data_IF_651567669381
#
_entry.id   IF_651567669381
#
_cell.length_a   1.000
_cell.length_b   1.000
_cell.length_c   1.000
_cell.angle_alpha   90.00
_cell.angle_beta   90.00
_cell.angle_gamma   90.00
#
_symmetry.space_group_name_H-M   'P 1'
#
loop_
_entity.id
_entity.type
_entity.pdbx_description
1 polymer ?
#
# COMPACT_ATOMS: atom_id res chain seq x y z
N UNK A 1 17.01 -14.95 -19.46
CA UNK A 1 16.56 -12.99 -18.62
C UNK A 1 17.47 -13.10 -17.82
N UNK A 2 17.81 -11.93 -17.83
CA UNK A 2 19.02 -11.15 -16.70
C UNK A 2 17.96 -11.16 -15.33
N UNK A 3 18.93 -11.81 -14.59
CA UNK A 3 17.88 -11.50 -13.31
C UNK A 3 18.02 -9.49 -12.86
N UNK A 4 17.00 -8.63 -12.87
CA UNK A 4 17.25 -7.52 -12.47
C UNK A 4 18.08 -7.40 -10.97
N UNK A 5 19.33 -6.68 -10.88
CA UNK A 5 19.88 -6.69 -10.12
C UNK A 5 19.34 -5.38 -9.45
N UNK A 6 19.01 -5.98 -8.35
CA UNK A 6 17.66 -5.57 -6.93
C UNK A 6 19.27 -3.98 -6.65
N UNK A 7 18.10 -3.29 -6.86
CA UNK A 7 18.91 -1.77 -6.64
C UNK A 7 18.77 -1.30 -5.00
N UNK A 8 20.10 -1.45 -4.18
CA UNK A 8 19.82 -1.11 -2.68
C UNK A 8 21.00 -0.09 -2.09
N UNK A 9 20.47 0.73 -1.05
CA UNK A 9 21.25 1.51 -0.35
C UNK A 9 21.27 1.44 1.12
N UNK A 10 22.34 1.51 1.59
CA UNK A 10 22.89 1.74 3.75
C UNK A 10 21.85 2.77 3.72
N UNK A 11 21.04 2.39 4.64
CA UNK A 11 20.62 3.58 5.15
C UNK A 11 21.32 4.34 6.80
N UNK A 12 20.65 5.74 7.34
CA UNK A 12 21.78 6.08 8.44
C UNK A 12 22.09 5.06 9.26
N UNK A 13 20.80 4.38 9.66
CA UNK A 13 21.10 3.07 10.72
C UNK A 13 21.68 2.24 10.63
N UNK A 14 22.39 2.22 8.86
CA UNK A 14 23.41 0.88 8.57
C UNK A 14 22.32 -0.25 8.24
N UNK A 15 21.13 -0.11 7.53
CA UNK A 15 20.31 -1.09 7.27
C UNK A 15 20.48 -0.94 5.79
N UNK A 16 20.34 -2.17 4.98
CA UNK A 16 20.27 -2.50 3.81
C UNK A 16 18.73 -2.03 3.47
N UNK A 17 18.52 -1.13 2.42
CA UNK A 17 17.27 -0.85 1.83
C UNK A 17 17.18 -1.10 0.21
N UNK A 18 16.12 -1.57 -0.19
CA UNK A 18 15.71 -1.50 -1.82
C UNK A 18 15.73 -0.17 -2.05
N UNK A 19 16.22 0.66 -2.80
CA UNK A 19 15.69 1.53 -3.55
C UNK A 19 15.19 1.51 -4.98
N UNK A 20 14.57 0.52 -5.57
CA UNK A 20 13.65 0.03 -6.49
C UNK A 20 12.61 -0.55 -6.12
N UNK A 21 12.10 -0.75 -4.78
CA UNK A 21 10.53 -0.66 -4.41
C UNK A 21 10.02 0.29 -3.34
N UNK A 22 8.68 0.18 -3.26
CA UNK A 22 8.27 1.28 -2.16
C UNK A 22 6.67 0.35 -1.99
N UNK A 23 6.38 0.30 -0.56
CA UNK A 23 5.63 -0.45 -0.22
C UNK A 23 4.44 0.04 0.78
N UNK A 24 3.25 0.48 -0.21
CA UNK A 24 2.72 1.52 1.09
C UNK A 24 1.31 0.84 1.19
N UNK A 25 0.62 1.44 2.56
CA UNK A 25 -0.88 0.81 2.40
C UNK A 25 -1.73 1.88 2.51
N UNK A 26 -3.02 2.11 1.82
CA UNK A 26 -3.66 3.07 2.21
C UNK A 26 -4.97 3.10 2.95
N UNK A 27 -4.47 4.05 4.08
CA UNK A 27 -5.49 4.04 5.06
C UNK A 27 -7.05 5.51 5.07
N UNK A 28 -8.10 4.66 5.16
CA UNK A 28 -9.14 5.03 4.66
C UNK A 28 -10.31 5.34 5.35
N UNK A 29 -11.49 6.19 5.73
CA UNK A 29 -12.36 6.21 6.30
C UNK A 29 -13.39 5.56 4.93
N UNK A 30 -14.49 5.15 5.29
CA UNK A 30 -15.28 4.83 4.12
C UNK A 30 -15.95 6.02 3.25
N UNK A 31 -16.05 6.29 2.30
CA UNK A 31 -16.00 7.64 1.40
C UNK A 31 -15.37 8.73 1.59
N UNK A 32 -13.84 8.67 1.97
CA UNK A 32 -12.94 9.17 1.46
C UNK A 32 -12.13 9.57 0.79
N UNK A 33 -12.90 8.53 -0.51
CA UNK A 33 -12.60 8.54 -1.84
C UNK A 33 -10.84 7.96 -2.02
N UNK A 34 -10.72 6.70 -0.99
CA UNK A 34 -9.65 5.86 -1.41
C UNK A 34 -9.77 4.45 -2.54
N UNK A 35 -10.82 4.53 -3.23
CA UNK A 35 -11.21 3.65 -4.26
C UNK A 35 -10.69 4.86 -5.52
N UNK A 36 -11.54 5.96 -5.49
CA UNK A 36 -11.23 7.13 -6.48
C UNK A 36 -9.58 7.24 -6.85
N UNK A 37 -9.24 7.80 -5.34
CA UNK A 37 -7.39 7.86 -5.41
C UNK A 37 -7.08 6.65 -6.29
N UNK A 38 -7.17 5.55 -6.36
CA UNK A 38 -6.42 4.41 -6.51
C UNK A 38 -6.40 4.34 -8.11
N UNK A 39 -7.79 4.55 -8.50
CA UNK A 39 -8.21 4.62 -9.84
C UNK A 39 -7.67 5.67 -10.39
N UNK A 40 -7.38 6.77 -9.99
CA UNK A 40 -6.61 7.68 -10.13
C UNK A 40 -5.38 7.60 -10.53
N UNK A 41 -4.17 7.37 -9.87
CA UNK A 41 -3.04 6.93 -9.56
C UNK A 41 -3.22 5.88 -10.74
N UNK A 42 -3.89 4.52 -10.48
CA UNK A 42 -3.40 3.35 -12.01
C UNK A 42 -3.45 3.86 -13.46
N UNK A 43 -4.66 5.09 -13.24
CA UNK A 43 -4.67 5.98 -14.60
C UNK A 43 -3.47 6.52 -14.81
N UNK A 44 -3.30 7.59 -14.28
CA UNK A 44 -2.05 8.13 -15.02
C UNK A 44 -0.60 7.90 -14.09
N UNK A 45 -0.71 6.31 -13.88
CA UNK A 45 0.68 5.92 -13.78
C UNK A 45 1.62 5.47 -15.42
N UNK A 46 0.42 5.53 -15.98
CA UNK A 46 0.66 4.63 -17.62
C UNK A 46 0.56 3.40 -17.36
N UNK A 47 0.17 2.90 -16.87
CA UNK A 47 -0.17 1.25 -16.71
C UNK A 47 -1.41 1.10 -17.67
N UNK A 48 -2.30 1.48 -18.18
CA UNK A 48 -3.53 1.42 -19.39
C UNK A 48 -2.51 1.80 -20.82
N UNK A 49 -2.70 1.10 -21.66
CA UNK A 49 -2.92 1.69 -23.09
C UNK A 49 -3.91 2.51 -23.37
N UNK A 50 -4.05 3.75 -24.12
CA UNK A 50 -5.33 4.59 -24.63
C UNK A 50 -6.26 4.48 -24.63
N UNK A 51 -5.95 2.81 -25.20
CA UNK A 51 -7.30 2.06 -26.24
C UNK A 51 -8.40 1.20 -25.33
N UNK A 52 -7.90 0.86 -23.89
CA UNK A 52 -8.45 -0.17 -23.06
C UNK A 52 -10.26 0.93 -22.56
N UNK A 53 -10.96 0.34 -22.85
CA UNK A 53 -12.37 1.10 -22.49
C UNK A 53 -12.21 0.70 -20.53
N UNK A 54 -11.96 1.61 -19.56
CA UNK A 54 -11.88 1.36 -18.27
C UNK A 54 -13.27 1.20 -17.79
N UNK A 55 -13.57 0.09 -16.95
CA UNK A 55 -14.69 0.02 -15.87
C UNK A 55 -14.71 0.51 -14.87
N UNK A 56 -15.32 1.85 -14.49
CA UNK A 56 -15.45 2.46 -13.43
C UNK A 56 -15.46 1.66 -11.98
N UNK A 57 -14.24 2.05 -10.93
CA UNK A 57 -14.19 1.10 -10.15
C UNK A 57 -13.63 -0.18 -10.10
N UNK A 58 -11.98 0.01 -10.58
CA UNK A 58 -11.30 -1.00 -10.90
C UNK A 58 -10.92 -2.04 -9.88
N UNK A 59 -11.00 -1.41 -8.75
CA UNK A 59 -11.05 -2.30 -7.51
C UNK A 59 -11.94 -3.36 -6.69
N UNK A 60 -12.85 -2.96 -6.94
CA UNK A 60 -14.55 -3.47 -6.51
C UNK A 60 -14.74 -4.28 -7.46
N UNK A 61 -14.02 -5.22 -7.46
CA UNK A 61 -14.48 -6.55 -8.20
C UNK A 61 -15.66 -8.07 -7.85
N UNK A 62 -15.68 -7.83 -6.71
CA UNK A 62 -16.84 -7.92 -5.84
C UNK A 62 -18.18 -7.44 -5.90
N UNK A 63 -19.34 -8.72 -6.09
CA UNK A 63 -20.51 -7.49 -6.23
C UNK A 63 -21.16 -7.05 -5.05
N UNK A 64 -20.85 -7.78 -3.76
CA UNK A 64 -20.62 -7.20 -2.66
C UNK A 64 -20.29 -5.80 -2.50
N UNK A 65 -18.70 -5.70 -2.59
CA UNK A 65 -18.08 -4.38 -2.44
C UNK A 65 -18.92 -3.50 -2.99
N UNK A 66 -19.17 -3.86 -4.62
CA UNK A 66 -19.93 -2.32 -5.40
C UNK A 66 -21.25 -2.23 -4.34
N UNK A 67 -21.93 -3.46 -4.30
CA UNK A 67 -23.49 -2.82 -3.70
C UNK A 67 -23.31 -1.74 -2.31
N UNK A 68 -22.09 -2.38 -1.85
CA UNK A 68 -22.22 -1.65 0.08
C UNK A 68 -20.93 -0.85 0.21
N UNK A 69 -20.51 -0.25 -1.49
CA UNK A 69 -19.46 0.76 -1.57
C UNK A 69 -17.93 0.95 -0.46
N UNK A 70 -17.63 -0.83 0.13
CA UNK A 70 -16.74 -0.52 0.55
C UNK A 70 -15.74 -2.05 0.64
N UNK A 71 -14.76 -1.73 0.70
CA UNK A 71 -13.73 -2.82 0.39
C UNK A 71 -13.34 -4.15 1.18
N UNK A 72 -13.75 -4.73 1.11
CA UNK A 72 -13.70 -6.50 1.82
C UNK A 72 -12.84 -6.90 2.02
N UNK A 73 -12.20 -7.51 0.87
CA UNK A 73 -10.97 -7.87 1.30
C UNK A 73 -9.44 -6.90 0.26
N UNK A 74 -8.47 -6.70 1.30
CA UNK A 74 -7.47 -6.60 0.40
C UNK A 74 -6.74 -7.04 -0.72
N UNK A 75 -7.01 -5.57 -1.63
CA UNK A 75 -6.45 -5.49 -3.02
C UNK A 75 -4.67 -5.23 -2.72
N UNK A 76 -3.92 -5.71 -3.55
CA UNK A 76 -2.28 -5.51 -4.16
C UNK A 76 -2.34 -5.11 -5.56
N UNK A 77 -1.78 -4.07 -5.39
CA UNK A 77 -1.68 -3.62 -7.22
C UNK A 77 -0.14 -3.19 -7.25
N UNK A 78 0.49 -3.22 -8.36
CA UNK A 78 1.77 -2.59 -8.80
C UNK A 78 1.72 -1.81 -9.88
N UNK A 79 2.65 -0.54 -9.46
CA UNK A 79 2.70 0.04 -10.58
C UNK A 79 4.03 0.72 -10.40
N UNK A 80 4.62 1.11 -12.41
CA UNK A 80 5.95 1.94 -11.95
C UNK A 80 6.13 3.34 -11.89
N UNK A 81 6.67 4.11 -11.44
CA UNK A 81 6.67 5.43 -10.97
C UNK A 81 8.45 5.86 -11.11
N UNK A 82 8.77 6.23 -12.29
CA UNK A 82 10.19 6.59 -11.98
C UNK A 82 11.13 5.99 -12.39
N UNK A 83 10.69 4.44 -12.40
CA UNK A 83 12.04 3.02 -12.30
C UNK A 83 11.59 2.52 -11.25
N UNK A 84 10.78 2.99 -10.05
CA UNK A 84 10.71 2.43 -8.39
C UNK A 84 9.27 2.11 -9.15
N UNK A 85 9.61 0.36 -8.67
CA UNK A 85 8.04 -0.38 -8.39
C UNK A 85 7.25 0.14 -7.18
N UNK A 86 5.88 0.60 -6.73
CA UNK A 86 5.10 1.17 -5.85
C UNK A 86 4.38 -0.02 -5.73
N UNK A 87 4.48 -0.53 -4.78
CA UNK A 87 3.06 -1.64 -4.34
C UNK A 87 2.00 -1.00 -3.68
N UNK A 88 0.59 -1.09 -4.27
CA UNK A 88 -0.21 -0.08 -3.19
C UNK A 88 -1.54 -1.33 -2.63
N UNK A 89 -1.05 -1.59 -1.33
CA UNK A 89 -2.16 -2.69 -0.77
C UNK A 89 -3.19 -1.79 0.42
N UNK A 90 -4.40 -2.29 -0.55
CA UNK A 90 -5.39 -1.25 0.10
C UNK A 90 -5.96 -2.32 0.81
N UNK A 91 -6.21 -1.65 2.03
CA UNK A 91 -7.15 -1.63 3.37
C UNK A 91 -7.91 -1.78 3.71
N UNK A 92 -8.70 -3.25 4.31
CA UNK A 92 -10.45 -2.73 4.54
C UNK A 92 -10.55 -1.62 5.21
N UNK A 93 -11.39 -0.84 5.08
CA UNK A 93 -11.48 0.29 6.16
C UNK A 93 -12.62 0.27 7.28
N UNK A 94 -13.41 -1.04 7.31
CA UNK A 94 -13.92 -1.03 8.31
C UNK A 94 -13.17 -1.98 9.91
N UNK A 95 -13.56 -1.31 10.94
CA UNK A 95 -12.87 -1.99 12.42
C UNK A 95 -13.26 -3.45 12.40
N UNK A 96 -14.47 -4.01 12.16
CA UNK A 96 -14.31 -5.75 11.98
C UNK A 96 -13.68 -6.20 11.60
N UNK A 97 -12.65 -5.99 10.61
CA UNK A 97 -11.35 -6.56 9.97
C UNK A 97 -10.04 -6.57 10.47
N UNK A 98 -10.15 -5.97 11.82
CA UNK A 98 -9.09 -5.96 12.57
C UNK A 98 -7.50 -6.35 12.54
N UNK A 99 -8.18 -7.81 12.74
CA UNK A 99 -6.82 -9.25 12.33
C UNK A 99 -5.98 -9.12 10.73
N UNK A 100 -6.87 -8.72 10.11
CA UNK A 100 -6.61 -8.68 8.05
C UNK A 100 -6.16 -7.08 8.41
N UNK A 101 -6.37 -6.05 8.61
CA UNK A 101 -5.71 -4.92 8.56
C UNK A 101 -4.35 -4.83 9.17
N UNK A 102 -4.56 -5.37 9.94
CA UNK A 102 -3.06 -5.83 10.77
C UNK A 102 -1.88 -6.40 9.97
N UNK A 103 -2.53 -7.63 9.96
CA UNK A 103 -1.65 -8.34 8.67
C UNK A 103 -1.20 -7.92 7.04
N UNK A 104 -2.31 -7.31 7.08
CA UNK A 104 -2.19 -6.37 5.48
C UNK A 104 -0.72 -5.25 6.24
N UNK A 105 -0.85 -4.61 7.10
CA UNK A 105 -0.01 -3.54 7.35
C UNK A 105 1.03 -3.58 7.13
N UNK A 106 1.79 -5.46 8.08
CA UNK A 106 2.99 -5.60 8.47
C UNK A 106 3.61 -5.84 6.69
N UNK A 107 2.94 -5.85 5.69
CA UNK A 107 3.60 -5.81 4.45
C UNK A 107 3.86 -4.51 3.70
N UNK A 108 3.53 -3.44 4.54
CA UNK A 108 3.71 -2.15 3.89
C UNK A 108 5.17 -1.74 4.70
N UNK A 109 5.88 -0.67 4.32
CA UNK A 109 6.81 0.00 4.57
C UNK A 109 6.27 2.02 5.03
N UNK A 110 5.37 2.38 4.53
CA UNK A 110 4.38 3.65 4.55
C UNK A 110 3.14 3.36 4.96
N UNK A 111 2.62 4.14 5.06
CA UNK A 111 0.91 4.01 5.29
C UNK A 111 0.30 5.27 4.66
N UNK A 112 -0.61 5.65 3.25
CA UNK A 112 -0.94 6.97 3.15
C UNK A 112 -2.47 7.36 3.75
N UNK A 113 -2.32 7.72 4.73
CA UNK A 113 -3.47 8.47 5.98
C UNK A 113 -4.49 9.30 5.26
N UNK A 114 -5.52 8.66 4.31
CA UNK A 114 -6.19 9.31 3.47
C UNK A 114 -7.39 10.13 3.99
N UNK A 115 -7.67 11.19 4.10
CA UNK A 115 -8.85 11.86 5.27
C UNK A 115 -9.67 13.56 4.05
N UNK A 116 -10.98 13.06 4.12
CA UNK A 116 -11.57 14.10 3.45
C UNK A 116 -11.44 15.28 3.78
N UNK A 117 -11.06 16.30 2.83
CA UNK A 117 -11.28 17.61 3.51
C UNK A 117 -12.60 18.31 4.08
N UNK A 118 -13.37 17.84 3.80
CA UNK A 118 -14.80 18.38 4.64
C UNK A 118 -14.83 17.55 5.90
N UNK A 119 -14.55 16.89 5.88
CA UNK A 119 -15.11 15.54 7.33
C UNK A 119 -14.26 15.62 8.27
N UNK A 120 -12.99 15.47 7.56
CA UNK A 120 -11.89 15.49 8.78
C UNK A 120 -11.56 13.76 9.35
N UNK A 121 -10.85 13.69 10.06
CA UNK A 121 -10.32 11.75 10.64
C UNK A 121 -11.57 11.29 11.32
N UNK A 122 -12.15 10.59 11.04
CA UNK A 122 -13.06 9.57 11.72
C UNK A 122 -12.74 8.92 12.71
N UNK A 123 -13.63 8.48 13.70
CA UNK A 123 -13.15 7.22 15.04
C UNK A 123 -12.73 6.33 14.30
N UNK A 124 -13.12 5.48 13.15
CA UNK A 124 -12.24 4.38 12.65
C UNK A 124 -11.16 4.28 12.18
N UNK A 125 -10.72 5.47 11.79
CA UNK A 125 -9.47 6.00 11.33
C UNK A 125 -8.59 5.93 12.22
N UNK A 126 -9.30 6.27 13.50
CA UNK A 126 -8.14 6.37 14.39
C UNK A 126 -7.60 5.08 15.10
N UNK A 127 -8.43 3.25 14.95
CA UNK A 127 -7.86 2.12 15.23
C UNK A 127 -7.09 1.63 14.01
N UNK A 128 -7.12 2.02 12.77
CA UNK A 128 -6.55 1.30 11.84
C UNK A 128 -4.50 2.49 12.09
N UNK A 129 -5.19 3.55 12.01
CA UNK A 129 -3.64 4.41 12.38
C UNK A 129 -2.83 4.12 13.99
N UNK A 130 -3.84 3.75 14.49
CA UNK A 130 -3.27 3.61 15.52
C UNK A 130 -2.08 2.02 15.36
N UNK A 131 -3.09 0.94 14.72
CA UNK A 131 -2.28 -0.39 13.97
C UNK A 131 -1.22 0.33 13.35
N UNK A 132 -0.89 1.10 12.49
CA UNK A 132 0.06 1.43 11.72
C UNK A 132 1.53 2.32 12.47
N UNK A 133 0.93 2.92 13.45
CA UNK A 133 2.17 3.47 14.28
C UNK A 133 2.41 2.34 15.44
N UNK A 134 2.23 1.53 15.70
CA UNK A 134 2.68 0.10 16.22
C UNK A 134 3.26 -0.39 15.77
N UNK A 135 2.79 -0.48 14.15
CA UNK A 135 3.81 -1.20 12.98
C UNK A 135 5.30 -0.41 12.37
N UNK A 136 5.03 0.54 13.07
CA UNK A 136 6.25 1.14 12.77
C UNK A 136 6.28 2.22 11.13
N UNK A 137 5.19 1.80 10.59
CA UNK A 137 5.21 2.62 9.40
C UNK A 137 5.31 4.30 8.96
N UNK A 138 5.87 4.60 8.16
CA UNK A 138 6.03 5.86 7.74
C UNK A 138 4.89 6.34 7.07
N UNK A 139 4.57 7.61 8.12
CA UNK A 139 3.15 8.04 7.58
C UNK A 139 3.12 9.36 6.51
N UNK A 140 2.28 9.28 5.49
CA UNK A 140 2.00 10.72 4.77
C UNK A 140 0.64 10.93 5.10
N UNK A 141 0.23 12.22 4.97
CA UNK A 141 -1.26 12.53 5.16
C UNK A 141 -1.48 12.77 3.69
N UNK A 142 -2.80 12.37 3.12
CA UNK A 142 -3.61 12.84 1.75
C UNK A 142 -4.79 13.52 2.04
N UNK A 143 -5.18 15.01 2.22
CA UNK A 143 -6.19 15.28 2.35
C UNK A 143 -6.62 15.65 1.31
N UNK A 144 -8.23 15.12 0.82
CA UNK A 144 -8.57 14.42 -0.26
C UNK A 144 -9.38 15.51 -0.79
N UNK A 145 -10.20 15.66 -1.96
CA UNK A 145 -11.57 15.91 -2.71
C UNK A 145 -11.71 17.70 -2.05
N UNK A 146 -10.75 18.62 -2.00
CA UNK A 146 -10.44 19.92 -1.82
C UNK A 146 -10.75 20.48 -3.32
N UNK A 147 -11.70 19.88 -4.01
CA UNK A 147 -12.42 20.48 -5.20
C UNK A 147 -14.06 20.62 -4.68
N UNK A 148 -14.40 20.30 -3.53
CA UNK A 148 -15.36 20.63 -2.43
C UNK A 148 -15.30 22.19 -2.50
N UNK A 149 -16.77 23.09 -2.86
CA UNK A 149 -16.72 24.14 -2.24
C UNK A 149 -16.28 24.39 -0.89
N UNK A 150 -17.32 23.55 0.11
CA UNK A 150 -17.33 23.53 1.90
C UNK A 150 -15.81 22.97 2.61
N UNK A 151 -14.71 22.77 1.09
CA UNK A 151 -13.57 22.14 2.01
C UNK A 151 -12.66 22.70 3.15
N UNK A 152 -12.11 22.31 4.26
CA UNK A 152 -11.72 23.08 5.02
C UNK A 152 -9.88 22.24 5.41
N UNK A 153 -9.19 22.31 4.51
CA UNK A 153 -7.67 21.63 4.49
C UNK A 153 -7.30 21.53 5.50
N UNK A 154 -7.13 23.01 6.20
CA UNK A 154 -6.12 23.47 6.89
C UNK A 154 -6.60 22.83 8.60
N UNK A 155 -7.93 22.96 8.90
CA UNK A 155 -8.53 23.18 9.86
C UNK A 155 -8.54 20.95 9.91
N UNK A 156 -8.91 20.35 8.99
CA UNK A 156 -8.59 19.11 8.88
C UNK A 156 -6.78 18.67 8.90
N UNK A 157 -6.21 19.54 8.46
CA UNK A 157 -4.90 18.85 8.63
C UNK A 157 -4.50 19.10 10.35
N UNK A 158 -5.08 19.84 11.19
CA UNK A 158 -4.92 20.32 12.39
C UNK A 158 -5.18 19.23 12.90
N UNK A 159 -6.74 19.02 12.86
CA UNK A 159 -7.45 18.21 13.50
C UNK A 159 -6.64 16.43 13.04
N UNK A 160 -6.29 16.58 12.18
CA UNK A 160 -5.71 14.82 11.87
C UNK A 160 -3.90 15.63 12.70
N UNK A 161 -3.43 16.59 12.78
CA UNK A 161 -2.46 16.49 13.95
C UNK A 161 -2.99 16.06 15.20
N UNK A 162 -3.87 16.61 15.71
CA UNK A 162 -4.71 16.35 17.26
C UNK A 162 -4.59 14.95 17.23
N UNK A 163 -5.33 14.46 16.51
CA UNK A 163 -5.66 12.85 16.07
C UNK A 163 -4.23 12.14 16.31
N UNK A 164 -3.13 12.40 15.48
CA UNK A 164 -1.81 11.31 16.20
C UNK A 164 -0.77 12.06 17.51
N UNK A 165 -1.27 13.21 17.59
CA UNK A 165 -1.09 13.66 19.30
C UNK A 165 -1.72 12.93 20.86
N UNK A 166 -2.65 12.65 20.08
CA UNK A 166 -3.72 11.45 20.98
C UNK A 166 -3.65 10.06 20.52
N UNK A 167 -2.66 9.91 19.62
CA UNK A 167 -2.70 8.63 20.04
C UNK A 167 -0.94 8.17 20.54
N UNK A 168 -0.19 8.98 20.79
CA UNK A 168 0.57 8.75 21.19
C UNK A 168 2.14 9.02 20.03
N UNK A 169 1.63 9.19 19.33
CA UNK A 169 3.10 9.57 17.76
C UNK A 169 3.84 10.43 18.48
N UNK A 170 5.37 9.95 17.98
CA UNK A 170 6.56 10.47 18.42
C UNK A 170 6.79 11.85 17.58
N UNK A 171 7.69 12.66 17.40
CA UNK A 171 7.86 13.54 17.29
C UNK A 171 8.27 13.53 15.68
N UNK A 172 9.33 12.31 15.53
CA UNK A 172 9.21 12.05 14.08
C UNK A 172 7.95 11.86 12.99
N UNK A 173 6.76 11.16 13.86
CA UNK A 173 5.51 10.97 13.27
C UNK A 173 5.02 11.98 13.28
N UNK A 174 4.90 13.11 14.26
CA UNK A 174 4.08 14.53 14.21
C UNK A 174 4.54 15.14 12.80
N UNK A 175 5.84 15.18 12.38
CA UNK A 175 6.32 15.82 11.42
C UNK A 175 6.19 15.41 9.77
N UNK A 176 4.79 14.91 9.68
CA UNK A 176 4.40 13.67 8.61
C UNK A 176 4.09 14.66 7.19
N UNK A 177 5.11 14.07 6.35
CA UNK A 177 4.80 14.77 4.96
C UNK A 177 3.18 14.61 4.64
N UNK A 178 2.34 16.12 3.87
CA UNK A 178 1.05 15.73 3.45
C UNK A 178 0.88 16.47 2.30
N UNK A 179 0.22 16.16 1.61
CA UNK A 179 -0.65 16.65 0.09
C UNK A 179 -2.30 16.58 -0.13
N UNK A 180 -2.20 17.78 -0.68
CA UNK A 180 -3.78 17.74 -0.97
C UNK A 180 -3.98 17.03 -2.44
N UNK A 181 -5.71 16.57 -2.44
CA UNK A 181 -5.84 16.16 -4.15
C UNK A 181 -7.05 16.24 -3.96
N UNK A 182 -7.59 15.97 -5.63
CA UNK A 182 -8.81 16.04 -5.41
C UNK A 182 -8.80 15.10 -6.54
N UNK A 183 -8.80 13.17 -6.35
CA UNK A 183 -9.00 12.40 -6.85
C UNK A 183 -10.09 12.55 -8.29
N UNK A 184 -11.36 12.79 -7.58
CA UNK A 184 -12.09 13.01 -8.74
C UNK A 184 -11.84 13.89 -9.82
N UNK A 185 -11.12 15.31 -9.76
CA UNK A 185 -10.15 16.03 -10.71
C UNK A 185 -9.16 15.30 -11.21
N UNK A 186 -8.30 14.46 -10.56
CA UNK A 186 -7.17 13.75 -10.76
C UNK A 186 -5.95 14.73 -10.96
N UNK A 187 -5.64 15.18 -9.52
CA UNK A 187 -4.52 16.03 -9.52
C UNK A 187 -4.11 16.19 -8.13
N UNK A 188 -2.97 16.47 -7.44
CA UNK A 188 -2.29 16.86 -5.77
C UNK A 188 -1.79 17.82 -6.24
N UNK A 189 -1.77 18.62 -5.43
CA UNK A 189 -0.28 19.84 -5.12
C UNK A 189 -0.37 19.75 -3.42
N UNK A 190 0.68 21.08 -3.47
CA UNK A 190 1.03 21.19 -2.30
C UNK A 190 0.60 22.74 -1.60
N UNK A 191 -0.10 23.33 -2.40
CA UNK A 191 -1.18 24.47 -1.96
C UNK A 191 -2.48 24.21 -2.03
N UNK A 192 -3.27 24.26 -1.32
CA UNK A 192 -4.91 23.73 -1.17
C UNK A 192 -5.27 24.97 -2.50
N UNK A 193 -4.91 26.42 -2.16
CA UNK A 193 -5.67 27.35 -3.08
C UNK A 193 -5.62 27.23 -4.53
N UNK A 194 -4.42 26.32 -5.07
CA UNK A 194 -3.86 26.35 -6.31
C UNK A 194 -4.50 24.45 -7.03
N UNK A 195 -5.32 24.75 -7.91
CA UNK A 195 -5.45 24.08 -8.90
C UNK A 195 -4.14 23.45 -9.29
N UNK A 196 -3.82 21.58 -9.09
CA UNK A 196 -2.50 20.91 -9.91
C UNK A 196 -3.55 20.39 -10.95
N UNK A 197 -2.16 19.90 -12.14
CA UNK A 197 -2.30 19.59 -13.54
C UNK A 197 -2.81 18.20 -13.32
N UNK A 198 -2.18 17.59 -12.26
CA UNK A 198 -2.11 16.04 -12.28
C UNK A 198 -1.82 15.33 -11.02
N UNK A 199 -1.79 13.86 -10.99
CA UNK A 199 -1.38 13.20 -9.64
C UNK A 199 -0.04 13.31 -9.63
N UNK A 200 0.99 13.50 -10.38
CA UNK A 200 1.91 13.23 -10.26
C UNK A 200 2.64 13.49 -8.97
N UNK A 201 2.61 14.99 -8.64
CA UNK A 201 3.14 15.47 -6.96
C UNK A 201 3.24 14.40 -6.15
N UNK A 202 1.84 13.42 -5.55
CA UNK A 202 1.73 12.46 -4.60
C UNK A 202 2.48 11.38 -5.30
N UNK A 203 2.57 10.74 -6.56
CA UNK A 203 3.76 10.19 -6.55
C UNK A 203 5.20 10.34 -6.50
N UNK A 204 5.40 11.22 -6.46
CA UNK A 204 7.22 11.94 -6.22
C UNK A 204 7.42 11.92 -4.75
N UNK A 205 6.26 12.60 -4.06
CA UNK A 205 6.15 12.49 -2.47
C UNK A 205 6.06 11.23 -1.80
N UNK A 206 5.39 10.00 -2.28
CA UNK A 206 6.21 8.81 -2.21
C UNK A 206 7.06 8.42 -1.85
N UNK A 207 7.59 8.77 -3.32
CA UNK A 207 9.49 8.02 -3.13
C UNK A 207 10.25 8.69 -2.59
N UNK A 208 9.95 10.04 -2.54
CA UNK A 208 11.00 11.00 -1.54
C UNK A 208 10.70 10.41 0.04
N UNK A 209 9.55 10.32 0.65
CA UNK A 209 9.14 10.45 2.16
C UNK A 209 9.23 9.00 2.34
N UNK A 210 8.47 7.96 1.78
CA UNK A 210 8.89 6.54 1.99
C UNK A 210 9.84 6.24 1.95
N UNK A 211 10.49 5.40 3.05
CA UNK A 211 11.52 4.49 2.63
C UNK A 211 11.53 3.27 1.77
N UNK A 212 12.40 2.48 1.39
CA UNK A 212 12.57 1.66 0.29
C UNK A 212 12.94 0.18 1.68
N UNK A 213 12.38 -0.89 1.19
CA UNK A 213 12.07 -1.95 2.49
C UNK A 213 13.09 -2.34 2.60
N UNK A 214 13.51 -2.44 3.83
CA UNK A 214 15.03 -3.04 4.38
C UNK A 214 14.90 -4.75 4.21
N UNK A 215 15.97 -4.96 3.65
CA UNK A 215 16.25 -6.83 3.34
C UNK A 215 17.72 -6.95 3.42
N UNK A 216 17.61 -8.44 3.78
CA UNK A 216 18.40 -9.65 3.80
C UNK A 216 18.49 -10.88 2.89
N UNK A 217 18.66 -10.16 1.77
CA UNK A 217 18.79 -11.28 0.71
C UNK A 217 19.88 -12.86 0.98
N UNK A 218 21.14 -12.58 1.79
CA UNK A 218 21.73 -13.18 1.61
C UNK A 218 21.46 -14.29 3.35
N UNK A 219 20.54 -13.96 3.86
CA UNK A 219 20.00 -14.90 5.16
C UNK A 219 18.76 -16.12 4.40
N UNK A 220 18.61 -17.02 5.29
CA UNK A 220 17.13 -17.95 5.13
C UNK A 220 16.04 -17.48 4.75
N UNK A 221 15.42 -18.12 3.94
CA UNK A 221 14.56 -17.79 3.37
C UNK A 221 13.00 -17.33 4.87
N UNK A 222 12.65 -16.15 4.63
CA UNK A 222 11.42 -15.77 5.93
C UNK A 222 10.39 -15.03 5.28
N UNK A 223 9.29 -16.03 4.16
CA UNK A 223 8.14 -15.54 3.85
C UNK A 223 6.66 -15.19 4.76
N UNK A 224 6.76 -14.41 4.76
CA UNK A 224 5.41 -13.86 6.12
C UNK A 224 4.18 -13.92 4.98
N UNK A 225 3.55 -15.00 5.11
CA UNK A 225 1.89 -15.09 4.60
C UNK A 225 1.04 -14.84 5.44
N UNK A 226 0.38 -13.62 4.58
CA UNK A 226 -0.49 -12.91 4.71
C UNK A 226 -2.19 -13.69 4.44
N UNK A 227 -2.36 -13.95 3.03
CA UNK A 227 -3.40 -14.63 2.57
C UNK A 227 -3.13 -15.78 2.12
N UNK A 228 -4.36 -16.22 1.67
CA UNK A 228 -4.41 -17.90 1.40
C UNK A 228 -5.37 -18.04 0.31
N UNK A 229 -4.73 -18.34 -0.98
CA UNK A 229 -5.99 -18.61 -1.81
C UNK A 229 -6.20 -20.20 -2.47
N UNK A 230 -7.20 -20.27 -2.86
CA UNK A 230 -7.20 -21.73 -3.70
C UNK A 230 -7.77 -21.12 -5.20
N UNK A 231 -6.91 -22.18 -6.19
CA UNK A 231 -7.07 -22.01 -7.05
C UNK A 231 -7.55 -23.87 -7.70
N UNK A 232 -8.13 -23.94 -8.71
CA UNK A 232 -8.47 -25.26 -9.02
C UNK A 232 -7.38 -25.84 -10.16
N UNK A 233 -6.67 -24.69 -10.40
CA UNK A 233 -5.68 -25.06 -11.65
C UNK A 233 -4.31 -25.24 -11.06
N UNK A 234 -3.82 -24.35 -10.24
CA UNK A 234 -2.46 -24.23 -9.65
C UNK A 234 -2.50 -24.75 -7.72
N UNK A 235 -3.78 -24.80 -6.96
CA UNK A 235 -3.78 -25.67 -5.71
C UNK A 235 -3.62 -23.86 -5.28
N UNK A 236 -2.89 -24.20 -3.86
CA UNK A 236 -2.69 -23.12 -3.21
C UNK A 236 -1.99 -21.87 -3.30
N UNK A 237 -2.68 -20.82 -3.20
CA UNK A 237 -1.47 -19.60 -3.38
C UNK A 237 -1.54 -19.24 -2.11
N UNK A 238 -0.37 -18.94 -2.09
CA UNK A 238 0.17 -17.91 -0.69
C UNK A 238 0.74 -16.81 -0.88
N UNK A 239 0.12 -15.38 -0.48
CA UNK A 239 0.50 -14.14 -0.55
C UNK A 239 1.35 -13.67 0.57
N UNK A 240 2.11 -13.03 0.26
CA UNK A 240 3.15 -12.51 1.67
C UNK A 240 3.81 -11.21 1.31
N UNK A 241 4.79 -11.32 2.09
CA UNK A 241 6.12 -9.96 2.02
C UNK A 241 7.25 -11.48 2.38
N UNK A 242 8.45 -11.28 1.96
CA UNK A 242 9.66 -11.75 1.83
C UNK A 242 10.45 -10.79 2.87
N UNK A 243 10.90 -11.73 4.23
CA UNK A 243 11.07 -10.43 5.13
C UNK A 243 12.98 -10.73 4.65
N UNK A 244 13.68 -12.03 4.54
CA UNK A 244 14.58 -12.01 4.00
C UNK A 244 15.12 -13.44 3.35
N UNK A 245 16.19 -13.51 2.83
CA UNK A 245 16.39 -14.56 1.69
C UNK A 245 15.95 -14.10 0.06
N UNK A 246 15.51 -15.44 -0.25
CA UNK A 246 14.85 -15.46 -1.62
C UNK A 246 14.31 -16.84 -1.81
N UNK A 247 13.39 -16.47 -2.63
CA UNK A 247 12.59 -17.64 -3.15
C UNK A 247 12.72 -17.86 -4.78
N UNK A 248 12.27 -19.59 -4.85
CA UNK A 248 12.56 -19.81 -6.23
C UNK A 248 11.47 -20.74 -7.05
N UNK A 249 10.62 -20.94 -7.77
CA UNK A 249 10.52 -22.48 -8.40
C UNK A 249 10.83 -23.11 -8.33
N UNK A 250 10.50 -24.44 -7.64
CA UNK A 250 10.75 -25.95 -7.95
C UNK A 250 11.79 -25.87 -6.03
N UNK A 251 12.05 -24.84 -5.66
CA UNK A 251 12.61 -24.73 -3.79
C UNK A 251 11.67 -25.55 -3.20
N UNK A 252 12.26 -26.26 -2.27
CA UNK A 252 11.97 -26.73 -0.92
C UNK A 252 11.97 -25.87 0.10
N UNK A 253 10.50 -25.74 1.16
CA UNK A 253 10.56 -24.77 1.75
C UNK A 253 9.83 -25.78 3.33
N UNK A 254 10.14 -24.89 4.44
CA UNK A 254 9.56 -25.41 5.45
C UNK A 254 8.37 -24.21 5.54
N UNK A 255 7.42 -24.97 5.52
CA UNK A 255 5.93 -24.24 5.99
C UNK A 255 5.72 -24.48 7.19
N UNK A 256 5.57 -23.00 8.21
CA UNK A 256 5.54 -22.84 9.85
C UNK A 256 3.97 -22.50 9.86
N UNK A 257 3.31 -23.47 11.25
CA UNK A 257 1.82 -22.90 11.07
C UNK A 257 1.83 -22.17 12.42
N UNK A 258 0.66 -21.64 13.08
CA UNK A 258 0.82 -20.54 13.90
C UNK A 258 1.07 -22.19 15.55
N UNK A 259 0.72 -23.09 15.10
CA UNK A 259 0.88 -23.83 16.29
C UNK A 259 1.96 -24.68 16.59
N UNK A 260 3.18 -24.06 15.51
CA UNK A 260 4.39 -24.28 15.58
C UNK A 260 4.64 -25.62 14.61
N UNK A 261 3.71 -26.88 14.34
CA UNK A 261 4.00 -27.57 13.17
C UNK A 261 4.52 -27.33 12.15
N UNK A 262 5.67 -27.91 11.54
CA UNK A 262 6.54 -27.94 10.41
C UNK A 262 6.25 -28.72 9.18
N UNK A 263 5.68 -28.92 7.94
CA UNK A 263 5.60 -29.42 6.99
C UNK A 263 6.52 -28.68 5.90
N UNK A 264 7.33 -29.78 5.34
CA UNK A 264 7.73 -29.39 3.63
C UNK A 264 6.73 -29.33 2.82
N UNK A 265 7.17 -28.35 1.73
CA UNK A 265 6.39 -28.11 0.85
C UNK A 265 6.99 -27.80 -0.71
N UNK A 266 6.82 -27.66 -1.52
CA UNK A 266 7.70 -27.31 -3.06
C UNK A 266 7.00 -26.10 -3.45
N UNK A 267 7.75 -25.50 -3.64
CA UNK A 267 7.16 -23.92 -5.08
C UNK A 267 6.93 -24.20 -5.89
N UNK A 268 5.95 -24.61 -6.26
CA UNK A 268 5.33 -24.91 -7.80
C UNK A 268 5.95 -23.10 -8.89
N UNK A 269 5.50 -22.08 -8.48
CA UNK A 269 5.42 -21.22 -8.87
C UNK A 269 5.71 -19.87 -8.16
N UNK A 270 6.27 -18.87 -8.85
CA UNK A 270 6.48 -17.68 -7.96
C UNK A 270 5.94 -16.76 -8.94
N UNK A 271 4.73 -15.54 -8.21
CA UNK A 271 4.32 -14.72 -8.98
C UNK A 271 4.76 -13.32 -8.26
N UNK A 272 5.09 -12.16 -9.09
CA UNK A 272 4.68 -10.83 -8.52
C UNK A 272 3.49 -10.55 -8.49
N UNK A 273 2.98 -9.39 -8.17
CA UNK A 273 2.13 -8.42 -8.49
C UNK A 273 2.77 -7.43 -9.17
N UNK A 274 1.82 -7.31 -10.43
CA UNK A 274 1.70 -6.47 -12.03
C UNK A 274 1.18 -5.88 -12.33
N UNK A 275 0.63 -4.71 -11.80
CA UNK A 275 -0.22 -4.01 -12.68
C UNK A 275 -1.60 -4.43 -11.54
N UNK A 276 -2.67 -4.98 -11.82
CA UNK A 276 -3.85 -5.12 -11.62
C UNK A 276 -3.77 -6.65 -11.14
N UNK A 277 -2.68 -7.55 -12.06
CA UNK A 277 -2.71 -8.91 -12.03
C UNK A 277 -0.95 -9.34 -11.81
N UNK A 278 -0.92 -10.75 -11.99
CA UNK A 278 0.21 -11.51 -11.59
C UNK A 278 1.33 -11.96 -13.07
N UNK A 279 2.54 -11.28 -12.37
CA UNK A 279 3.39 -12.09 -13.53
C UNK A 279 4.24 -12.91 -12.76
N UNK A 280 5.03 -14.38 -13.64
CA UNK A 280 5.24 -15.21 -13.27
C UNK A 280 6.96 -14.88 -13.32
N UNK A 281 7.80 -15.09 -12.47
CA UNK A 281 9.14 -15.20 -12.19
C UNK A 281 10.13 -16.09 -12.07
N UNK A 282 11.04 -16.33 -11.65
CA UNK A 282 12.06 -17.72 -11.61
C UNK A 282 12.36 -17.56 -9.71
N UNK A 283 12.31 -16.38 -9.87
CA UNK A 283 12.83 -15.92 -8.66
C UNK A 283 12.46 -14.77 -7.68
N UNK A 284 12.35 -14.41 -6.45
CA UNK A 284 12.05 -13.19 -5.84
C UNK A 284 12.14 -12.77 -4.34
N UNK A 285 12.83 -12.36 -3.96
CA UNK A 285 13.96 -11.63 -3.02
C UNK A 285 13.39 -10.42 -1.40
N UNK A 286 13.74 -10.57 -0.41
CA UNK A 286 13.72 -9.43 0.41
C UNK A 286 14.14 -8.01 -0.59
#
# INVERSE_FOLDING_TARGET
>A
MSVAQTATSVDGDGNLRRTDVRNIAIIAHVDHGKTSLVDCLIRQSGVFRENQQMQTCLLDSNDLERERGITILAKNIAMMWNGVRINIIDTPGHADFGGEVERVLRMADGALLLVDAFEGPRPQTRFVLQKALQCGLALMVVINKIDRPDCRPDEVLSQTFDLLVELGADDKTLDFPYIYTSAREGYATHDPAQKGGDIRPLLDLVLEKIPGPIVRPDDPLQLMVTSLEWSRYVGRIATGRIAAGRIRTGQQVAVMRSNGAKTMAKVEQVQLYDNLGRSNTAEASA
#
